data_IF_939302289414
#
_entry.id   IF_939302289414
#
_cell.length_a   1.000
_cell.length_b   1.000
_cell.length_c   1.000
_cell.angle_alpha   90.00
_cell.angle_beta   90.00
_cell.angle_gamma   90.00
#
_symmetry.space_group_name_H-M   'P 1'
#
loop_
_entity.id
_entity.type
_entity.pdbx_description
1 polymer ?
#
# COMPACT_ATOMS: atom_id res chain seq x y z
N UNK A 1 6.31 -15.84 9.69
CA UNK A 1 6.99 -15.28 9.77
C UNK A 1 6.57 -15.05 11.80
N UNK A 2 6.66 -16.02 12.45
CA UNK A 2 6.17 -14.89 14.03
C UNK A 2 6.69 -14.21 14.28
N UNK A 3 6.80 -13.53 15.92
CA UNK A 3 7.01 -12.35 16.15
C UNK A 3 8.31 -13.35 17.41
N UNK A 4 9.29 -12.55 17.12
CA UNK A 4 10.25 -13.09 18.22
C UNK A 4 10.09 -12.54 19.48
N UNK A 5 9.84 -13.49 20.40
CA UNK A 5 9.62 -13.38 22.07
C UNK A 5 9.86 -14.43 22.49
N UNK A 6 10.52 -14.63 23.90
CA UNK A 6 10.34 -15.39 24.54
C UNK A 6 9.46 -17.06 24.85
N UNK A 7 8.35 -17.11 24.41
CA UNK A 7 7.65 -17.69 24.44
C UNK A 7 7.55 -18.50 22.94
N UNK A 8 7.48 -17.90 22.16
CA UNK A 8 7.94 -18.48 20.61
C UNK A 8 8.82 -19.03 20.31
N UNK A 9 10.04 -18.31 20.93
CA UNK A 9 11.21 -19.06 20.73
C UNK A 9 11.63 -20.29 21.82
N UNK A 10 11.14 -20.53 23.22
CA UNK A 10 10.67 -22.01 23.98
C UNK A 10 10.09 -22.69 23.17
N UNK A 11 8.80 -22.03 22.53
CA UNK A 11 8.00 -23.36 21.86
C UNK A 11 8.97 -24.15 20.79
N UNK A 12 9.48 -23.00 19.97
CA UNK A 12 10.59 -23.93 18.86
C UNK A 12 11.70 -24.38 19.27
N UNK A 13 12.45 -23.84 19.86
CA UNK A 13 13.72 -24.57 20.36
C UNK A 13 13.39 -25.88 21.50
N UNK A 14 11.77 -26.14 21.71
CA UNK A 14 11.36 -26.98 22.76
C UNK A 14 12.17 -26.87 24.12
N UNK A 15 12.26 -26.16 24.38
CA UNK A 15 12.58 -25.91 25.99
C UNK A 15 12.37 -25.11 27.00
N UNK A 16 12.31 -25.17 28.01
CA UNK A 16 11.62 -24.20 29.41
C UNK A 16 11.93 -22.60 29.21
N UNK A 17 10.54 -21.33 28.85
CA UNK A 17 11.48 -20.14 29.29
C UNK A 17 12.41 -19.61 30.24
N UNK A 18 11.95 -20.70 31.20
CA UNK A 18 13.42 -20.49 32.88
C UNK A 18 14.80 -20.86 32.30
N UNK A 19 14.84 -21.81 31.16
CA UNK A 19 16.28 -22.24 30.09
C UNK A 19 16.83 -20.73 29.20
N UNK A 20 16.03 -20.32 29.06
CA UNK A 20 15.90 -18.46 28.43
C UNK A 20 16.45 -17.27 29.16
N UNK A 21 15.84 -17.38 30.12
CA UNK A 21 16.15 -16.54 31.14
C UNK A 21 17.27 -16.67 31.92
N UNK A 22 17.53 -18.20 32.32
CA UNK A 22 18.68 -18.12 33.01
C UNK A 22 20.39 -18.27 32.33
N UNK A 23 20.14 -18.08 30.87
CA UNK A 23 20.83 -17.99 29.98
C UNK A 23 21.16 -16.63 29.59
N UNK A 24 21.85 -15.52 29.92
CA UNK A 24 21.55 -14.11 29.88
C UNK A 24 22.50 -13.87 28.36
N UNK A 25 23.04 -14.67 27.91
CA UNK A 25 23.52 -14.48 26.25
C UNK A 25 22.38 -14.54 25.04
N UNK A 26 21.64 -16.24 25.58
CA UNK A 26 20.15 -16.10 25.07
C UNK A 26 18.85 -14.97 25.43
N UNK A 27 19.12 -14.44 26.49
CA UNK A 27 17.87 -13.37 26.94
C UNK A 27 18.64 -11.80 25.92
N UNK A 28 19.37 -11.86 25.74
CA UNK A 28 20.24 -10.73 24.95
C UNK A 28 20.12 -10.34 23.65
N UNK A 29 20.14 -11.79 23.10
CA UNK A 29 20.15 -12.29 21.56
C UNK A 29 18.51 -12.28 21.34
N UNK A 30 17.58 -12.71 22.23
CA UNK A 30 16.15 -12.49 21.86
C UNK A 30 15.60 -11.24 21.96
N UNK A 31 15.86 -10.15 22.78
CA UNK A 31 15.87 -9.11 23.19
C UNK A 31 16.23 -7.99 22.28
N UNK A 32 17.79 -8.36 21.49
CA UNK A 32 18.11 -7.65 20.31
C UNK A 32 17.59 -7.92 19.01
N UNK A 33 17.33 -9.32 18.83
CA UNK A 33 16.40 -9.71 17.41
C UNK A 33 14.84 -9.11 17.49
N UNK A 34 14.32 -9.49 18.56
CA UNK A 34 12.70 -8.40 18.62
C UNK A 34 12.84 -7.02 18.43
N UNK A 35 14.02 -6.21 19.41
CA UNK A 35 14.25 -4.99 18.75
C UNK A 35 14.14 -4.46 17.49
N UNK A 36 14.80 -5.19 16.64
CA UNK A 36 15.08 -5.51 14.95
C UNK A 36 14.10 -5.47 14.03
N UNK A 37 13.57 -7.23 14.59
CA UNK A 37 11.76 -6.83 14.10
C UNK A 37 10.97 -6.26 14.07
N UNK A 38 11.26 -5.60 15.36
CA UNK A 38 10.00 -4.37 15.76
C UNK A 38 10.30 -3.13 14.99
N UNK A 39 11.61 -2.35 14.51
CA UNK A 39 11.98 -1.27 13.70
C UNK A 39 12.05 -1.91 12.54
N UNK A 40 12.42 -3.10 11.69
CA UNK A 40 11.91 -3.44 10.38
C UNK A 40 10.26 -3.59 9.86
N UNK A 41 9.11 -3.75 11.05
CA UNK A 41 8.28 -3.81 10.82
C UNK A 41 7.20 -2.14 10.70
N UNK A 42 8.09 -1.19 11.40
CA UNK A 42 7.77 -0.08 11.43
C UNK A 42 8.34 1.24 9.81
N UNK A 43 8.94 0.43 9.52
CA UNK A 43 9.75 1.01 8.31
C UNK A 43 8.72 0.38 7.39
N UNK A 44 8.28 -1.06 7.34
CA UNK A 44 7.75 -1.46 6.26
C UNK A 44 6.09 -0.45 6.24
N UNK A 45 5.73 -0.57 7.52
CA UNK A 45 4.90 0.50 7.46
C UNK A 45 4.37 1.67 6.78
N UNK A 46 5.93 2.30 7.40
CA UNK A 46 6.15 3.73 6.74
C UNK A 46 6.12 3.96 5.14
N UNK A 47 7.25 2.65 4.57
CA UNK A 47 6.84 2.89 3.00
C UNK A 47 6.04 2.03 2.32
N UNK A 48 4.35 1.68 3.26
CA UNK A 48 3.52 1.34 2.76
C UNK A 48 2.79 2.56 2.33
N UNK A 49 2.44 3.02 3.63
CA UNK A 49 1.68 4.51 3.53
C UNK A 49 1.93 5.42 2.62
N UNK A 50 3.61 5.87 2.68
CA UNK A 50 3.93 6.48 1.39
C UNK A 50 3.56 5.94 0.42
N UNK A 51 3.79 4.28 -0.44
CA UNK A 51 2.97 3.89 -1.30
C UNK A 51 1.44 3.91 -2.01
N UNK A 52 0.69 3.97 -0.71
CA UNK A 52 -0.55 4.26 -0.76
C UNK A 52 -1.15 5.32 -1.03
N UNK A 53 -0.34 6.56 -0.40
CA UNK A 53 -0.74 7.87 -0.70
C UNK A 53 0.09 8.52 -2.29
N UNK A 54 0.93 7.62 -2.67
CA UNK A 54 1.33 8.02 -4.12
C UNK A 54 0.10 7.44 -5.00
N UNK A 55 -0.04 6.20 -4.79
CA UNK A 55 -1.64 5.82 -5.81
C UNK A 55 -2.60 6.36 -5.74
N UNK A 56 -3.20 7.13 -4.47
CA UNK A 56 -4.44 8.18 -4.18
C UNK A 56 -4.16 9.22 -5.03
N UNK A 57 -3.18 9.75 -4.92
CA UNK A 57 -2.46 11.22 -5.95
C UNK A 57 -2.43 10.66 -7.16
N UNK A 58 -1.95 9.15 -7.67
CA UNK A 58 -2.26 9.15 -9.21
C UNK A 58 -3.85 8.88 -9.38
N UNK A 59 -4.38 7.99 -8.65
CA UNK A 59 -5.77 7.73 -8.98
C UNK A 59 -6.65 9.15 -8.88
N UNK A 60 -6.30 10.29 -8.11
CA UNK A 60 -7.06 11.40 -8.17
C UNK A 60 -6.58 11.87 -9.55
N UNK A 61 -5.90 11.74 -10.06
CA UNK A 61 -5.10 12.53 -11.10
C UNK A 61 -5.70 11.58 -12.74
N UNK A 62 -5.96 10.58 -12.48
CA UNK A 62 -6.58 9.80 -13.38
C UNK A 62 -8.36 10.32 -13.72
N UNK A 63 -8.79 10.43 -12.72
CA UNK A 63 -10.10 10.59 -12.51
C UNK A 63 -10.27 11.99 -13.30
N UNK A 64 -9.29 12.64 -13.04
CA UNK A 64 -9.62 14.33 -13.12
C UNK A 64 -9.43 14.13 -15.14
N UNK A 65 -8.48 13.29 -16.04
CA UNK A 65 -8.48 13.47 -16.77
C UNK A 65 -9.05 12.58 -17.48
N UNK A 66 -9.86 11.62 -17.21
CA UNK A 66 -11.23 10.87 -18.06
C UNK A 66 -12.61 11.62 -17.63
N UNK A 67 -12.64 12.83 -16.58
CA UNK A 67 -13.35 13.78 -16.59
C UNK A 67 -13.58 14.75 -17.66
N UNK A 68 -12.48 15.09 -17.65
CA UNK A 68 -12.20 16.26 -19.10
C UNK A 68 -12.17 15.45 -20.10
N UNK A 69 -11.44 14.03 -20.24
CA UNK A 69 -12.00 13.55 -21.48
C UNK A 69 -13.55 13.24 -22.23
N UNK A 70 -14.28 12.80 -21.04
CA UNK A 70 -15.57 12.56 -21.48
C UNK A 70 -16.69 13.79 -21.92
N UNK A 71 -16.40 15.20 -20.94
CA UNK A 71 -16.73 16.32 -21.43
C UNK A 71 -16.57 16.77 -22.59
N UNK A 72 -14.92 16.39 -23.05
CA UNK A 72 -14.53 17.13 -24.41
C UNK A 72 -15.58 15.93 -25.67
N UNK A 73 -15.30 14.81 -25.03
CA UNK A 73 -16.20 13.92 -26.60
C UNK A 73 -17.16 14.53 -26.30
N UNK A 74 -18.20 14.27 -25.08
CA UNK A 74 -19.76 15.03 -24.92
C UNK A 74 -19.57 16.78 -26.28
N UNK A 75 -19.05 17.39 -25.95
CA UNK A 75 -18.74 18.84 -26.68
C UNK A 75 -18.80 18.33 -27.90
N UNK A 76 -17.59 17.24 -28.19
CA UNK A 76 -17.38 17.07 -30.01
C UNK A 76 -18.45 16.40 -30.99
N UNK A 77 -19.00 15.62 -30.26
CA UNK A 77 -20.32 14.75 -30.33
C UNK A 77 -21.88 15.72 -30.77
N UNK A 78 -21.36 16.59 -29.94
CA UNK A 78 -23.09 18.03 -29.77
C UNK A 78 -22.79 19.21 -31.02
N UNK A 79 -20.91 19.27 -30.95
CA UNK A 79 -20.82 19.97 -32.37
C UNK A 79 -21.31 18.73 -34.18
N UNK A 80 -20.67 17.55 -33.54
CA UNK A 80 -20.99 16.95 -34.95
C UNK A 80 -22.34 16.84 -35.25
N UNK A 81 -23.72 16.33 -34.39
CA UNK A 81 -25.08 16.34 -34.61
C UNK A 81 -25.00 17.79 -35.47
N UNK A 82 -25.18 19.00 -34.74
CA UNK A 82 -24.92 20.51 -35.00
C UNK A 82 -25.17 19.85 -36.57
N UNK A 83 -23.52 19.89 -36.99
CA UNK A 83 -23.06 20.31 -38.53
C UNK A 83 -23.51 19.01 -39.24
N UNK A 84 -23.99 17.68 -38.69
CA UNK A 84 -24.60 16.82 -39.74
C UNK A 84 -25.79 17.23 -40.37
N UNK A 85 -26.62 18.19 -39.08
CA UNK A 85 -28.36 19.00 -39.11
C UNK A 85 -27.98 20.04 -40.35
N UNK A 86 -26.70 20.67 -40.52
CA UNK A 86 -26.40 21.86 -41.47
C UNK A 86 -26.02 21.70 -42.85
N UNK A 87 -25.53 19.86 -42.56
CA UNK A 87 -25.23 19.36 -44.15
C UNK A 87 -26.63 19.36 -44.97
N UNK A 88 -27.49 18.57 -43.89
CA UNK A 88 -28.81 17.94 -44.46
C UNK A 88 -30.03 18.66 -44.50
N UNK A 89 -29.79 20.07 -44.16
CA UNK A 89 -30.58 20.89 -44.41
C UNK A 89 -30.42 21.86 -45.75
N UNK A 90 -29.11 21.56 -46.20
CA UNK A 90 -28.37 22.34 -47.25
C UNK A 90 -28.95 21.34 -48.81
N UNK A 91 -29.36 20.03 -48.57
CA UNK A 91 -29.92 19.37 -49.81
C UNK A 91 -31.45 19.41 -49.21
#
# INVERSE_FOLDING_TARGET
NENINFNSVASEAGVAKATLYNHSDLRERIETLRQQQSQSLTQQQIKRKMNDNNKEALIESLKRKNKKLEEENKKLRKQLKVAYAEVYKKF
#
